data_IF_827323538585
#
_entry.id   IF_827323538585
#
_cell.length_a   1.000
_cell.length_b   1.000
_cell.length_c   1.000
_cell.angle_alpha   90.00
_cell.angle_beta   90.00
_cell.angle_gamma   90.00
#
_symmetry.space_group_name_H-M   'P 1'
#
loop_
_entity.id
_entity.type
_entity.pdbx_description
1 polymer ?
#
# COMPACT_ATOMS: atom_id res chain seq x y z
N UNK A 1 -52.98 27.82 7.11
CA UNK A 1 -52.39 26.84 6.79
C UNK A 1 -51.15 26.53 7.88
N UNK A 2 -51.41 25.52 8.50
CA UNK A 2 -50.36 25.13 9.53
C UNK A 2 -49.64 24.72 9.42
N UNK A 3 -48.13 24.93 8.89
CA UNK A 3 -47.19 23.76 8.77
C UNK A 3 -47.01 23.23 9.90
N UNK A 4 -46.92 21.71 9.78
CA UNK A 4 -46.85 20.89 10.77
C UNK A 4 -45.17 21.01 10.73
N UNK A 5 -44.52 21.16 11.92
CA UNK A 5 -43.24 21.01 12.14
C UNK A 5 -42.94 19.49 12.76
N UNK A 6 -41.93 18.74 11.95
CA UNK A 6 -42.23 17.75 11.88
C UNK A 6 -41.12 17.00 13.33
N UNK A 7 -42.57 16.08 13.69
CA UNK A 7 -41.81 15.51 14.81
C UNK A 7 -40.35 15.27 15.14
N UNK A 8 -39.42 15.93 15.48
CA UNK A 8 -38.26 15.25 16.47
C UNK A 8 -38.29 14.36 17.14
N UNK A 9 -38.61 12.99 16.87
CA UNK A 9 -38.47 12.30 18.16
C UNK A 9 -37.50 11.98 18.70
N UNK A 10 -37.41 11.78 19.94
CA UNK A 10 -36.02 12.50 21.05
C UNK A 10 -35.64 10.56 20.27
N UNK A 11 -33.63 10.71 20.60
CA UNK A 11 -33.28 9.06 20.33
C UNK A 11 -33.84 8.53 21.47
N UNK A 12 -33.90 6.66 20.68
CA UNK A 12 -34.26 5.97 21.36
C UNK A 12 -32.95 5.92 22.52
N UNK A 13 -33.10 5.76 23.42
CA UNK A 13 -32.28 5.13 24.71
C UNK A 13 -30.95 4.19 24.19
N UNK A 14 -31.50 3.15 23.88
CA UNK A 14 -30.94 1.59 23.93
C UNK A 14 -29.99 2.20 22.65
N UNK A 15 -30.73 2.49 21.07
CA UNK A 15 -29.80 2.23 19.82
C UNK A 15 -28.73 3.75 20.28
N UNK A 16 -29.19 5.04 21.28
CA UNK A 16 -27.94 5.77 21.43
C UNK A 16 -26.87 5.57 22.16
N UNK A 17 -26.98 4.83 23.13
CA UNK A 17 -26.08 3.75 23.55
C UNK A 17 -25.23 3.17 23.09
N UNK A 18 -25.84 2.09 22.22
CA UNK A 18 -25.14 1.28 21.35
C UNK A 18 -24.62 2.23 20.07
N UNK A 19 -24.62 2.78 19.51
CA UNK A 19 -24.26 3.85 18.83
C UNK A 19 -23.66 4.53 19.19
N UNK A 20 -23.27 5.47 20.13
CA UNK A 20 -22.35 5.72 21.34
C UNK A 20 -20.81 4.74 21.66
N UNK A 21 -21.21 3.60 21.88
CA UNK A 21 -20.54 2.40 21.91
C UNK A 21 -19.48 2.15 20.49
N UNK A 22 -20.52 2.12 19.55
CA UNK A 22 -19.69 2.09 18.07
C UNK A 22 -18.77 3.12 17.64
N UNK A 23 -19.20 4.51 17.92
CA UNK A 23 -18.22 5.44 17.63
C UNK A 23 -16.76 5.77 18.40
N UNK A 24 -17.25 5.34 19.99
CA UNK A 24 -15.91 5.27 20.59
C UNK A 24 -14.91 3.75 20.55
N UNK A 25 -15.35 2.39 19.77
CA UNK A 25 -14.47 1.68 18.90
C UNK A 25 -13.46 2.28 18.01
N UNK A 26 -14.24 3.16 17.32
CA UNK A 26 -13.70 3.40 16.27
C UNK A 26 -11.83 4.57 16.86
N UNK A 27 -12.16 5.10 18.04
CA UNK A 27 -11.17 5.59 18.68
C UNK A 27 -10.28 4.77 19.37
N UNK A 28 -10.99 3.58 20.08
CA UNK A 28 -10.21 2.70 20.39
C UNK A 28 -9.06 1.67 19.40
N UNK A 29 -9.72 1.71 17.88
CA UNK A 29 -8.97 1.57 17.08
C UNK A 29 -7.86 2.47 16.61
N UNK A 30 -7.90 3.61 16.80
CA UNK A 30 -7.10 4.39 16.27
C UNK A 30 -5.94 4.89 17.34
N UNK A 31 -6.14 4.71 18.43
CA UNK A 31 -5.07 4.83 19.85
C UNK A 31 -4.23 2.89 19.29
N UNK A 32 -5.17 2.35 19.65
CA UNK A 32 -4.36 0.97 19.27
C UNK A 32 -3.50 0.67 18.42
N UNK A 33 -4.02 1.48 16.88
CA UNK A 33 -2.61 1.13 15.56
C UNK A 33 -1.58 2.23 16.14
N UNK A 34 -2.07 3.14 16.82
CA UNK A 34 -0.92 4.18 17.19
C UNK A 34 0.05 3.24 18.35
N UNK A 35 -0.33 2.27 19.05
CA UNK A 35 0.01 1.23 19.79
C UNK A 35 0.94 0.49 19.25
N UNK A 36 0.50 -0.44 18.18
CA UNK A 36 1.25 -0.93 16.89
C UNK A 36 1.97 -0.14 16.81
N UNK A 37 2.30 0.94 16.06
CA UNK A 37 3.10 1.77 15.53
C UNK A 37 4.62 1.89 16.59
N UNK A 38 4.05 2.47 17.75
CA UNK A 38 5.29 2.02 19.08
C UNK A 38 6.07 0.63 18.84
N UNK A 39 5.06 -0.44 18.84
CA UNK A 39 5.27 -1.55 19.32
C UNK A 39 6.96 -2.02 17.96
N UNK A 40 6.78 -1.63 16.79
CA UNK A 40 7.27 -1.84 15.81
C UNK A 40 8.42 -0.60 16.00
N UNK A 41 8.09 0.10 15.98
CA UNK A 41 9.43 1.41 16.32
C UNK A 41 10.23 0.96 17.37
N UNK A 42 9.90 0.49 18.60
CA UNK A 42 10.54 -0.01 19.62
C UNK A 42 11.27 -1.32 19.87
N UNK A 43 10.64 -1.89 18.57
CA UNK A 43 11.23 -3.56 18.43
C UNK A 43 10.77 -4.40 19.08
N UNK A 44 10.15 -4.03 19.96
CA UNK A 44 8.68 -4.79 21.24
C UNK A 44 8.43 -6.14 20.76
N UNK A 45 8.14 -6.30 19.29
CA UNK A 45 7.59 -7.59 18.57
C UNK A 45 8.32 -8.26 18.70
N UNK A 46 9.63 -7.76 17.24
CA UNK A 46 10.20 -8.64 17.55
C UNK A 46 11.40 -9.17 18.47
N UNK A 47 11.60 -8.22 19.82
CA UNK A 47 12.19 -9.36 21.00
C UNK A 47 11.27 -10.13 21.37
N UNK A 48 9.64 -10.21 21.93
CA UNK A 48 8.66 -11.35 21.33
C UNK A 48 8.96 -12.78 20.62
N UNK A 49 9.09 -11.78 19.91
CA UNK A 49 9.51 -13.30 18.74
C UNK A 49 10.67 -14.26 18.57
N UNK A 50 11.62 -13.15 19.30
CA UNK A 50 13.38 -13.85 19.40
C UNK A 50 13.25 -14.47 20.85
N UNK A 51 12.61 -14.17 21.56
CA UNK A 51 12.60 -15.00 22.76
C UNK A 51 11.68 -16.41 22.85
N UNK A 52 10.83 -16.55 22.00
CA UNK A 52 10.29 -18.11 21.72
C UNK A 52 9.77 -18.67 22.83
N UNK A 53 9.36 -17.80 23.64
CA UNK A 53 8.37 -17.94 24.99
C UNK A 53 7.53 -16.70 25.56
N UNK A 54 6.65 -16.82 26.47
CA UNK A 54 5.85 -16.00 27.12
C UNK A 54 7.12 -14.95 28.02
N UNK A 55 6.98 -13.73 28.17
CA UNK A 55 7.61 -12.58 28.64
C UNK A 55 6.93 -11.95 29.33
N UNK A 56 7.30 -11.42 30.60
CA UNK A 56 6.39 -10.11 31.95
C UNK A 56 7.29 -9.53 31.49
N UNK A 57 6.42 -8.29 31.59
CA UNK A 57 6.85 -6.87 31.41
C UNK A 57 8.20 -6.28 31.49
N UNK A 58 8.70 -7.02 32.80
CA UNK A 58 10.22 -6.46 32.96
C UNK A 58 11.18 -7.34 32.51
N UNK A 59 11.09 -8.43 31.87
CA UNK A 59 11.56 -9.53 31.02
C UNK A 59 11.76 -8.76 29.90
N UNK A 60 10.74 -8.18 28.96
CA UNK A 60 10.77 -7.67 27.85
C UNK A 60 11.04 -6.02 27.65
N UNK A 61 10.93 -5.40 28.93
CA UNK A 61 11.31 -3.65 28.96
C UNK A 61 13.35 -4.27 29.07
N UNK A 62 13.60 -5.21 29.93
CA UNK A 62 14.92 -4.97 30.67
C UNK A 62 15.73 -5.68 29.11
N UNK A 63 15.06 -6.52 27.93
CA UNK A 63 15.87 -6.80 26.93
C UNK A 63 16.00 -5.84 25.84
N UNK A 64 15.01 -4.42 25.78
CA UNK A 64 14.92 -3.28 25.01
C UNK A 64 16.20 -2.36 25.76
N UNK A 65 16.23 -2.23 26.81
CA UNK A 65 16.68 -1.01 27.93
C UNK A 65 15.69 -0.38 27.74
N UNK A 66 14.43 -0.80 28.18
CA UNK A 66 13.05 0.35 28.21
C UNK A 66 12.51 0.14 29.56
N UNK A 67 12.17 1.61 29.94
CA UNK A 67 11.47 1.56 31.23
C UNK A 67 10.04 0.65 31.75
N UNK A 68 10.26 -0.12 32.08
CA UNK A 68 8.99 -1.45 32.51
C UNK A 68 7.79 -1.07 32.41
N UNK A 69 7.46 0.37 33.41
CA UNK A 69 6.05 1.00 33.46
C UNK A 69 5.32 1.46 32.14
N UNK A 70 6.26 2.02 30.82
CA UNK A 70 5.59 1.98 29.81
C UNK A 70 5.83 0.69 28.89
N UNK A 71 6.01 0.02 29.21
CA UNK A 71 6.19 -1.70 28.24
C UNK A 71 4.78 -2.48 29.00
N UNK A 72 4.89 -2.62 30.54
CA UNK A 72 3.44 -2.62 30.85
C UNK A 72 2.48 -2.22 30.46
N UNK A 73 2.51 -1.08 30.42
CA UNK A 73 0.87 -0.04 29.85
C UNK A 73 1.01 -0.35 28.15
N UNK A 74 1.48 -0.86 27.69
CA UNK A 74 1.56 -0.85 26.06
C UNK A 74 0.97 -2.80 25.89
N UNK A 75 1.63 -3.49 26.66
CA UNK A 75 1.57 -4.69 26.77
C UNK A 75 -0.17 -4.68 27.10
N UNK A 76 -0.32 -4.12 28.06
CA UNK A 76 -1.81 -4.23 28.32
C UNK A 76 -2.88 -3.78 27.24
N UNK A 77 -2.55 -2.75 26.93
CA UNK A 77 -3.89 -2.13 25.73
C UNK A 77 -3.21 -3.35 24.54
N UNK A 78 -1.88 -4.06 23.98
CA UNK A 78 -2.01 -4.96 22.82
C UNK A 78 -2.98 -6.15 23.77
N UNK A 79 -2.96 -6.50 24.35
CA UNK A 79 -3.31 -7.70 24.90
C UNK A 79 -4.90 -7.63 24.78
N UNK A 80 -5.56 -6.32 25.81
CA UNK A 80 -6.94 -6.13 25.76
C UNK A 80 -7.19 -6.19 24.11
N UNK A 81 -6.26 -5.64 23.04
CA UNK A 81 -7.09 -5.44 22.24
C UNK A 81 -6.71 -6.93 21.06
N UNK A 82 -6.29 -7.84 21.88
CA UNK A 82 -6.22 -9.03 21.56
C UNK A 82 -5.28 -9.37 20.33
N UNK A 83 -4.16 -8.70 20.29
CA UNK A 83 -2.96 -8.23 19.30
C UNK A 83 -1.69 -9.17 19.59
N UNK A 84 -1.93 -9.17 21.42
CA UNK A 84 -1.06 -10.31 21.85
C UNK A 84 -1.57 -10.87 22.79
N UNK A 85 -0.96 -12.97 23.05
CA UNK A 85 -1.96 -13.06 23.68
C UNK A 85 -0.94 -12.64 25.57
N UNK A 86 -1.91 -13.04 26.68
CA UNK A 86 -1.53 -12.45 28.13
C UNK A 86 -2.39 -13.87 28.64
N UNK A 87 -0.96 -14.47 29.56
CA UNK A 87 -1.60 -15.88 30.38
C UNK A 87 -2.18 -15.10 31.73
N UNK A 88 -2.77 -16.12 32.62
CA UNK A 88 -2.94 -15.40 34.01
C UNK A 88 -2.11 -15.13 35.32
N UNK A 89 -0.81 -14.94 34.47
CA UNK A 89 0.29 -14.39 35.22
C UNK A 89 1.07 -13.38 34.86
N UNK A 90 0.63 -12.64 34.08
CA UNK A 90 1.07 -11.42 33.00
C UNK A 90 1.79 -11.94 32.21
N UNK A 91 2.06 -12.89 31.93
CA UNK A 91 3.17 -13.24 30.72
C UNK A 91 2.45 -12.61 29.72
N UNK A 92 3.23 -12.05 28.20
CA UNK A 92 2.92 -11.86 27.09
C UNK A 92 3.80 -12.76 26.15
N UNK A 93 3.08 -13.25 24.88
CA UNK A 93 3.60 -14.20 24.19
C UNK A 93 3.03 -13.32 22.85
N UNK A 94 3.60 -14.05 21.72
CA UNK A 94 3.03 -14.12 19.94
C UNK A 94 1.92 -15.27 19.39
N UNK A 95 1.03 -15.54 19.23
CA UNK A 95 0.52 -16.65 18.32
C UNK A 95 2.15 -16.51 17.15
N UNK A 96 1.82 -17.41 16.84
CA UNK A 96 1.83 -17.78 15.14
C UNK A 96 2.10 -16.68 14.23
N UNK A 97 0.51 -16.34 14.07
CA UNK A 97 -0.23 -15.46 13.46
C UNK A 97 0.31 -13.73 13.35
N UNK A 98 0.25 -14.03 15.19
CA UNK A 98 0.51 -12.49 15.49
C UNK A 98 2.09 -12.30 14.84
N UNK A 99 3.15 -13.31 15.35
CA UNK A 99 4.07 -13.14 14.60
C UNK A 99 4.99 -12.95 13.49
N UNK A 100 3.83 -13.79 12.42
CA UNK A 100 3.90 -13.77 10.97
C UNK A 100 4.06 -12.13 10.53
N UNK A 101 2.56 -11.45 10.74
CA UNK A 101 2.15 -10.36 10.76
C UNK A 101 2.96 -8.93 11.38
N UNK A 102 3.21 -9.05 12.69
CA UNK A 102 3.82 -8.08 13.73
C UNK A 102 5.44 -7.87 13.63
N UNK A 103 6.51 -9.14 12.99
CA UNK A 103 7.16 -9.70 14.02
C UNK A 103 8.32 -9.99 12.53
N UNK A 104 7.64 -9.96 11.62
CA UNK A 104 8.54 -10.99 10.62
C UNK A 104 8.51 -10.59 9.01
N UNK A 105 9.47 -9.37 9.09
CA UNK A 105 9.68 -8.57 7.67
C UNK A 105 9.80 -9.95 6.14
N UNK A 106 10.10 -11.22 6.70
CA UNK A 106 10.30 -12.03 5.11
C UNK A 106 9.00 -12.24 4.97
N UNK A 107 8.21 -12.36 6.36
CA UNK A 107 6.86 -13.53 5.82
C UNK A 107 6.10 -12.17 4.98
N UNK A 108 5.00 -13.47 3.49
CA UNK A 108 4.36 -12.10 2.77
C UNK A 108 3.11 -11.75 3.27
N UNK A 109 2.70 -11.84 4.66
CA UNK A 109 1.61 -11.51 5.61
C UNK A 109 2.15 -10.13 6.28
N UNK A 110 3.66 -9.79 6.29
CA UNK A 110 3.77 -8.98 6.85
C UNK A 110 2.92 -7.45 6.69
N UNK A 111 2.45 -7.14 8.37
CA UNK A 111 1.50 -5.79 7.90
C UNK A 111 2.20 -4.52 8.91
N UNK A 112 3.64 -4.39 8.65
CA UNK A 112 3.90 -2.79 9.07
C UNK A 112 4.23 -1.82 9.22
N UNK A 113 4.04 -2.02 7.27
CA UNK A 113 4.41 -0.97 6.14
C UNK A 113 3.28 0.36 6.64
N UNK A 114 2.23 -0.38 6.55
CA UNK A 114 1.09 1.03 6.85
C UNK A 114 0.79 1.37 8.16
N UNK A 115 1.35 0.82 9.54
CA UNK A 115 1.14 1.28 11.13
C UNK A 115 2.66 1.98 11.06
N UNK A 116 3.54 1.81 9.92
CA UNK A 116 5.18 2.41 10.28
C UNK A 116 4.38 4.25 9.79
N UNK A 117 4.13 4.16 8.75
CA UNK A 117 3.39 5.50 8.03
C UNK A 117 2.50 6.32 8.60
N UNK A 118 1.47 5.64 9.85
CA UNK A 118 0.67 5.99 10.41
C UNK A 118 0.37 7.31 10.98
N UNK A 119 1.37 7.67 11.87
CA UNK A 119 1.26 9.25 12.52
C UNK A 119 2.10 10.20 11.33
N UNK A 120 2.47 10.17 10.21
CA UNK A 120 2.58 10.57 9.49
C UNK A 120 1.56 11.37 8.66
N UNK A 121 0.85 10.07 8.31
CA UNK A 121 -0.81 9.69 7.44
C UNK A 121 -1.61 10.60 8.68
N UNK A 122 -1.70 10.31 9.50
CA UNK A 122 -2.89 11.14 10.68
C UNK A 122 -2.39 12.29 11.03
N UNK A 123 -0.91 12.98 11.10
CA UNK A 123 -0.79 14.50 10.62
C UNK A 123 -1.58 15.31 9.46
N UNK A 124 -1.74 14.41 8.36
CA UNK A 124 -1.86 15.69 7.37
C UNK A 124 -3.45 16.01 7.33
N UNK A 125 -4.17 15.39 8.78
CA UNK A 125 -5.59 15.69 9.12
C UNK A 125 -5.55 17.48 9.20
N UNK A 126 -4.82 17.87 9.95
CA UNK A 126 -5.12 19.27 10.37
C UNK A 126 -5.11 20.13 8.92
N UNK A 127 -4.39 19.72 7.82
CA UNK A 127 -4.32 20.40 6.19
C UNK A 127 -5.32 20.05 5.73
N UNK A 128 -5.95 19.01 5.73
CA UNK A 128 -7.47 18.60 5.07
C UNK A 128 -8.25 19.41 5.03
N UNK A 129 -8.86 20.34 6.12
CA UNK A 129 -10.16 20.95 5.57
C UNK A 129 -9.86 21.90 4.46
N UNK A 130 -8.59 22.21 4.50
CA UNK A 130 -8.66 23.23 3.04
C UNK A 130 -8.55 22.32 1.68
N UNK A 131 -8.41 21.31 1.80
CA UNK A 131 -8.33 20.24 0.42
C UNK A 131 -9.79 20.24 0.53
N UNK A 132 -10.92 20.48 1.17
CA UNK A 132 -11.87 19.82 0.73
C UNK A 132 -12.81 21.26 0.55
N UNK A 133 -12.16 22.22 0.93
CA UNK A 133 -12.80 23.65 0.59
C UNK A 133 -12.16 23.96 -1.15
N UNK A 134 -11.45 23.69 -1.44
CA UNK A 134 -10.56 24.22 -2.47
C UNK A 134 -10.60 22.78 -3.60
N UNK A 135 -10.80 21.59 -3.63
CA UNK A 135 -10.71 20.59 -4.26
C UNK A 135 -9.25 20.12 -3.96
N UNK A 136 -8.43 20.97 -4.06
CA UNK A 136 -7.01 20.53 -4.03
C UNK A 136 -6.06 19.69 -2.52
N UNK A 137 -6.01 18.82 -3.60
CA UNK A 137 -5.29 18.11 -2.21
C UNK A 137 -3.73 17.67 -2.31
N UNK A 138 -2.90 17.18 -1.59
CA UNK A 138 -2.10 17.22 -1.84
C UNK A 138 -0.72 16.48 -2.28
N UNK A 139 0.20 17.05 -2.66
CA UNK A 139 1.04 16.12 -3.53
C UNK A 139 1.76 14.61 -2.90
N UNK A 140 1.95 13.85 -3.71
CA UNK A 140 2.64 12.67 -3.71
C UNK A 140 3.69 12.89 -2.40
N UNK A 141 4.57 13.27 -2.67
CA UNK A 141 5.63 13.56 -2.69
C UNK A 141 5.68 13.97 -0.68
N UNK A 142 4.70 14.62 -0.48
CA UNK A 142 4.50 15.31 1.07
C UNK A 142 4.18 13.96 1.99
N UNK A 143 4.15 12.85 1.45
CA UNK A 143 4.08 11.85 2.27
C UNK A 143 5.54 11.61 3.10
N UNK A 144 6.38 12.24 2.40
CA UNK A 144 8.12 11.92 3.35
C UNK A 144 8.68 10.59 2.92
N UNK A 145 9.82 10.57 3.64
CA UNK A 145 10.62 9.47 3.91
C UNK A 145 9.41 8.32 4.47
N UNK A 146 8.90 8.58 5.85
CA UNK A 146 7.76 7.95 6.28
C UNK A 146 6.92 7.14 5.45
N UNK A 147 6.15 7.74 4.43
CA UNK A 147 5.76 7.11 3.54
C UNK A 147 6.28 5.89 2.54
N UNK A 148 7.90 6.46 1.99
CA UNK A 148 8.21 5.97 1.20
C UNK A 148 8.96 4.64 1.89
N UNK A 149 9.06 4.37 2.80
CA UNK A 149 9.34 3.46 4.12
C UNK A 149 8.27 2.66 4.18
N UNK A 150 7.40 3.13 4.27
CA UNK A 150 5.60 2.24 4.82
C UNK A 150 5.24 1.75 3.73
N UNK A 151 5.55 2.50 2.57
CA UNK A 151 4.83 1.60 1.04
C UNK A 151 6.24 0.75 0.53
N UNK A 152 7.51 0.80 1.03
CA UNK A 152 8.47 -0.19 0.81
C UNK A 152 7.71 -1.73 1.66
N UNK A 153 7.77 -1.34 2.71
CA UNK A 153 7.59 -2.11 3.79
C UNK A 153 6.37 -2.79 3.69
N UNK A 154 5.20 -2.32 2.73
CA UNK A 154 3.61 -3.21 2.63
C UNK A 154 3.72 -3.86 1.56
N UNK A 155 4.88 -3.70 0.52
CA UNK A 155 4.55 -4.41 -0.62
C UNK A 155 5.93 -5.10 -0.81
N UNK A 156 7.26 -5.30 -0.44
CA UNK A 156 8.25 -6.06 -0.64
C UNK A 156 8.27 -7.67 -0.56
N UNK A 157 7.04 -7.43 1.40
CA UNK A 157 7.56 -8.83 1.65
C UNK A 157 6.73 -10.11 0.70
N UNK A 158 5.65 -9.43 0.44
CA UNK A 158 4.94 -10.24 -0.28
C UNK A 158 5.72 -10.13 -1.91
N UNK A 159 6.04 -8.89 -3.03
CA UNK A 159 6.86 -9.29 -3.55
C UNK A 159 8.27 -10.34 -3.71
N UNK A 160 8.48 -10.04 -3.10
CA UNK A 160 9.77 -11.19 -2.57
C UNK A 160 9.74 -12.89 -3.08
N UNK A 161 8.14 -12.89 -2.29
CA UNK A 161 7.91 -14.12 -2.30
C UNK A 161 7.37 -14.71 -3.33
N UNK A 162 6.62 -13.90 -4.02
CA UNK A 162 5.16 -14.29 -5.30
C UNK A 162 5.60 -13.64 -6.63
N UNK A 163 6.50 -12.81 -6.44
CA UNK A 163 6.73 -11.73 -8.03
C UNK A 163 7.53 -12.55 -8.92
N UNK A 164 8.45 -13.20 -8.76
CA UNK A 164 9.43 -14.18 -9.78
C UNK A 164 8.21 -15.71 -9.61
N UNK A 165 8.38 -16.55 -8.74
CA UNK A 165 7.71 -18.05 -8.56
C UNK A 165 5.88 -17.65 -9.16
N UNK A 166 5.38 -17.30 -9.22
CA UNK A 166 3.88 -17.18 -9.11
C UNK A 166 3.47 -15.65 -10.34
N UNK A 167 3.97 -14.35 -10.05
CA UNK A 167 3.13 -13.62 -10.76
C UNK A 167 3.91 -13.50 -12.09
N UNK A 168 5.26 -13.27 -12.77
CA UNK A 168 5.77 -13.61 -13.62
C UNK A 168 5.19 -14.77 -14.99
N UNK A 169 5.31 -15.92 -14.05
CA UNK A 169 4.70 -17.33 -14.59
C UNK A 169 3.58 -17.43 -15.20
N UNK A 170 2.62 -16.42 -14.62
CA UNK A 170 0.76 -16.12 -15.21
C UNK A 170 0.91 -15.08 -15.83
N UNK A 171 2.00 -14.39 -16.55
CA UNK A 171 2.10 -13.81 -17.84
C UNK A 171 2.59 -14.46 -19.09
N UNK A 172 1.71 -14.43 -19.75
CA UNK A 172 1.93 -15.68 -21.17
C UNK A 172 3.76 -14.98 -21.90
N UNK A 173 4.25 -15.46 -22.27
CA UNK A 173 5.71 -15.52 -22.32
C UNK A 173 6.72 -14.54 -22.01
N UNK A 174 6.16 -13.79 -20.85
CA UNK A 174 7.13 -12.58 -20.33
C UNK A 174 8.69 -13.29 -19.59
N UNK A 175 8.50 -14.50 -18.86
CA UNK A 175 9.20 -14.98 -17.86
C UNK A 175 10.60 -15.23 -19.07
N UNK A 176 10.06 -16.07 -20.26
CA UNK A 176 11.08 -16.20 -21.29
C UNK A 176 11.72 -15.08 -21.78
N UNK A 177 11.00 -14.00 -22.17
CA UNK A 177 11.42 -12.86 -22.59
C UNK A 177 12.52 -12.02 -22.00
N UNK A 178 12.08 -11.89 -20.94
CA UNK A 178 13.54 -11.81 -19.80
C UNK A 178 14.07 -12.45 -19.41
N UNK A 179 14.25 -13.88 -19.71
CA UNK A 179 15.43 -14.70 -19.87
C UNK A 179 16.16 -14.37 -20.81
N UNK A 180 16.04 -13.94 -21.91
CA UNK A 180 16.07 -14.06 -23.83
C UNK A 180 17.06 -12.77 -23.34
N UNK A 181 16.32 -11.47 -22.63
CA UNK A 181 16.94 -9.84 -22.62
C UNK A 181 16.15 -9.17 -22.85
N UNK A 182 14.94 -8.15 -22.47
CA UNK A 182 14.20 -7.61 -22.66
C UNK A 182 14.13 -6.06 -22.10
N UNK A 183 13.44 -4.95 -22.89
CA UNK A 183 13.99 -3.32 -22.22
C UNK A 183 12.54 -3.80 -21.18
N UNK A 184 12.65 -3.14 -19.93
CA UNK A 184 11.65 -3.28 -18.72
C UNK A 184 11.51 -1.77 -18.18
N UNK A 185 10.30 -0.95 -17.95
CA UNK A 185 10.25 -0.04 -17.26
C UNK A 185 9.24 -0.57 -15.90
N UNK A 186 9.24 0.47 -14.71
CA UNK A 186 8.43 0.25 -14.08
C UNK A 186 7.92 1.49 -13.43
N UNK A 187 6.50 1.68 -13.57
CA UNK A 187 6.05 2.95 -13.25
C UNK A 187 5.38 3.31 -12.20
N UNK A 188 5.86 3.84 -11.23
CA UNK A 188 5.67 4.12 -9.68
C UNK A 188 6.32 3.60 -8.88
N UNK A 189 7.70 2.92 -9.11
CA UNK A 189 8.15 2.24 -8.85
C UNK A 189 8.83 1.73 -7.22
N UNK A 190 8.58 3.52 -6.51
CA UNK A 190 8.81 3.51 -5.05
C UNK A 190 10.15 3.03 -5.09
N UNK A 191 10.24 2.51 -3.63
CA UNK A 191 11.93 2.12 -3.41
C UNK A 191 12.53 1.00 -4.52
N UNK A 192 11.94 0.64 -5.87
CA UNK A 192 13.00 -0.02 -6.64
C UNK A 192 12.99 -1.33 -6.16
N UNK A 193 11.80 -2.29 -4.95
CA UNK A 193 12.08 -3.64 -4.81
C UNK A 193 11.74 -4.64 -5.46
N UNK A 194 10.69 -4.34 -6.40
CA UNK A 194 10.11 -5.01 -7.83
C UNK A 194 11.56 -5.20 -9.06
N UNK A 195 11.79 -3.62 -8.91
CA UNK A 195 13.11 -3.72 -10.08
C UNK A 195 14.12 -4.74 -9.60
N UNK A 196 14.37 -4.52 -8.71
CA UNK A 196 16.18 -5.01 -8.06
C UNK A 196 15.85 -6.43 -8.19
N UNK A 197 14.84 -7.15 -7.60
CA UNK A 197 14.38 -8.21 -7.95
C UNK A 197 14.36 -8.79 -9.09
N UNK A 198 13.44 -8.35 -9.84
CA UNK A 198 13.40 -8.88 -11.16
C UNK A 198 15.13 -8.65 -12.04
N UNK A 199 15.62 -7.20 -11.44
CA UNK A 199 16.93 -7.35 -12.47
C UNK A 199 17.89 -8.14 -12.06
N UNK A 200 17.64 -8.86 -10.43
CA UNK A 200 18.80 -9.72 -10.24
C UNK A 200 18.57 -11.24 -10.73
N UNK A 201 17.25 -11.53 -11.19
CA UNK A 201 16.97 -12.79 -12.00
C UNK A 201 17.20 -12.60 -13.20
N UNK A 202 17.30 -12.21 -13.79
CA UNK A 202 17.11 -11.61 -15.59
C UNK A 202 18.14 -11.02 -15.97
N UNK A 203 19.59 -11.05 -15.55
CA UNK A 203 20.88 -10.39 -15.66
C UNK A 203 21.12 -10.22 -17.29
N UNK A 204 20.16 -10.62 -18.02
CA UNK A 204 19.88 -10.04 -19.74
C UNK A 204 19.50 -8.85 -19.90
N UNK A 205 18.35 -8.66 -18.91
CA UNK A 205 17.06 -7.81 -19.52
C UNK A 205 18.00 -6.50 -18.69
N UNK A 206 17.60 -5.39 -18.93
CA UNK A 206 17.42 -3.58 -18.25
C UNK A 206 16.27 -3.56 -17.70
N UNK A 207 16.38 -3.04 -16.88
CA UNK A 207 15.65 -2.33 -15.63
C UNK A 207 15.31 -1.24 -15.44
N UNK A 208 14.80 0.11 -16.01
CA UNK A 208 14.06 1.50 -15.61
C UNK A 208 13.06 1.56 -14.24
N UNK A 209 13.21 1.70 -13.34
CA UNK A 209 12.46 2.50 -12.42
C UNK A 209 11.99 3.54 -12.50
N UNK A 210 10.64 4.35 -12.59
CA UNK A 210 10.31 5.98 -12.00
C UNK A 210 9.43 6.15 -11.71
N UNK A 211 9.92 7.05 -10.57
CA UNK A 211 8.84 7.42 -9.33
C UNK A 211 9.01 9.14 -9.14
N UNK A 212 7.98 9.68 -8.98
CA UNK A 212 7.83 11.30 -8.34
C UNK A 212 8.23 11.49 -7.20
N UNK A 213 9.14 10.14 -6.18
CA UNK A 213 9.04 11.05 -5.60
C UNK A 213 10.51 10.67 -4.90
N UNK A 214 10.98 11.75 -4.54
CA UNK A 214 12.72 12.09 -4.08
C UNK A 214 13.01 10.78 -2.90
N UNK A 215 12.11 10.98 -2.10
CA UNK A 215 12.54 10.15 -0.75
C UNK A 215 12.70 8.56 -1.09
N UNK A 216 11.34 8.08 -2.22
CA UNK A 216 11.39 7.05 -2.69
C UNK A 216 12.98 6.78 -3.94
N UNK A 217 12.96 7.20 -4.53
CA UNK A 217 14.34 7.27 -5.53
C UNK A 217 15.31 7.24 -4.83
N UNK A 218 15.90 8.10 -3.81
CA UNK A 218 16.94 7.75 -2.57
C UNK A 218 17.27 6.62 -1.70
N UNK A 219 15.70 6.04 -1.76
CA UNK A 219 15.97 4.48 -1.01
C UNK A 219 16.23 3.71 -1.82
N UNK A 220 15.71 3.79 -3.49
CA UNK A 220 16.06 2.91 -4.48
C UNK A 220 17.48 2.97 -5.28
N UNK A 221 17.88 4.20 -5.03
CA UNK A 221 19.52 4.40 -5.13
C UNK A 221 20.44 3.48 -4.09
N UNK A 222 20.17 3.59 -2.82
CA UNK A 222 20.81 2.98 -1.64
C UNK A 222 20.59 1.58 -1.57
N UNK A 223 19.30 1.17 -2.22
CA UNK A 223 19.60 -0.34 -2.16
C UNK A 223 19.92 -1.05 -3.40
N UNK A 224 19.86 -0.06 -4.34
CA UNK A 224 20.53 -0.69 -5.74
C UNK A 224 22.61 -0.53 -5.45
N UNK A 225 22.99 0.38 -4.82
CA UNK A 225 24.27 0.41 -4.56
C UNK A 225 24.43 -0.36 -3.30
N UNK A 226 23.76 -1.63 -2.90
CA UNK A 226 23.73 -2.58 -1.88
C UNK A 226 23.75 -3.79 -2.57
N UNK A 227 22.98 -4.02 -3.49
CA UNK A 227 22.40 -5.31 -4.16
C UNK A 227 23.28 -6.09 -5.22
N UNK A 228 24.43 -5.71 -5.77
CA UNK A 228 25.25 -5.65 -6.66
C UNK A 228 24.79 -5.60 -7.84
N UNK A 229 23.46 -5.42 -7.99
CA UNK A 229 22.48 -5.32 -9.25
C UNK A 229 23.32 -4.43 -10.74
N UNK A 230 23.55 -4.77 -11.38
CA UNK A 230 24.04 -3.92 -12.84
C UNK A 230 22.97 -3.10 -13.63
N UNK A 231 21.94 -3.78 -13.80
CA UNK A 231 21.23 -3.72 -14.87
C UNK A 231 19.46 -2.81 -14.75
N UNK A 232 19.90 -2.19 -13.84
CA UNK A 232 18.43 -1.57 -13.03
C UNK A 232 19.51 -0.27 -13.12
N UNK A 233 18.30 0.89 -13.20
CA UNK A 233 18.48 2.62 -13.14
C UNK A 233 17.06 2.84 -12.70
N UNK A 234 17.25 4.28 -11.70
CA UNK A 234 16.39 4.72 -11.51
C UNK A 234 16.07 6.44 -11.96
N UNK A 235 15.07 6.41 -12.21
CA UNK A 235 14.35 8.30 -12.70
C UNK A 235 13.62 8.45 -12.04
N UNK A 236 13.13 10.18 -11.85
CA UNK A 236 12.37 10.70 -11.89
C UNK A 236 11.78 11.22 -13.37
N UNK A 237 10.82 10.67 -13.77
CA UNK A 237 10.05 10.89 -15.26
C UNK A 237 10.09 12.65 -15.36
N UNK A 238 9.90 13.07 -14.75
CA UNK A 238 9.90 14.76 -14.81
C UNK A 238 11.09 15.21 -15.53
N UNK A 239 12.78 14.48 -15.02
CA UNK A 239 13.58 14.79 -15.69
C UNK A 239 14.06 13.82 -17.01
N UNK A 240 13.67 12.62 -16.92
CA UNK A 240 13.79 12.07 -17.75
C UNK A 240 12.86 11.12 -17.92
N UNK A 241 11.92 11.24 -18.96
CA UNK A 241 10.43 10.78 -19.42
C UNK A 241 10.57 9.53 -19.51
N UNK A 242 9.18 8.36 -19.64
CA UNK A 242 9.42 7.56 -20.32
C UNK A 242 9.32 7.60 -21.65
N UNK A 243 10.36 6.42 -22.33
CA UNK A 243 10.18 6.14 -24.30
C UNK A 243 9.21 5.96 -24.84
N UNK A 244 8.64 6.87 -25.72
CA UNK A 244 7.85 6.90 -26.60
C UNK A 244 7.66 6.65 -27.81
N UNK A 245 8.87 5.50 -27.72
CA UNK A 245 8.94 4.87 -28.96
C UNK A 245 8.76 2.95 -29.53
N UNK A 246 7.71 2.64 -28.94
CA UNK A 246 7.46 1.60 -29.19
C UNK A 246 9.12 0.51 -28.46
N UNK A 247 9.98 1.24 -27.83
CA UNK A 247 11.04 -0.11 -27.16
C UNK A 247 10.63 -0.65 -26.18
N UNK A 248 9.46 -0.65 -25.25
CA UNK A 248 9.53 -1.09 -24.04
C UNK A 248 9.12 -2.53 -24.41
N UNK A 249 9.54 -3.98 -23.69
CA UNK A 249 9.15 -5.03 -23.99
C UNK A 249 7.60 -5.17 -23.29
N UNK A 250 8.14 -4.96 -21.35
CA UNK A 250 7.75 -5.24 -20.49
C UNK A 250 7.35 -4.30 -19.55
N UNK A 251 6.14 -3.82 -19.04
CA UNK A 251 5.78 -2.91 -18.27
C UNK A 251 5.25 -2.92 -17.31
N UNK A 252 5.81 -2.25 -15.76
CA UNK A 252 4.92 -3.16 -14.70
C UNK A 252 4.39 -1.81 -14.21
N UNK A 253 3.05 -1.89 -13.35
CA UNK A 253 2.69 -0.96 -12.07
C UNK A 253 2.09 -1.45 -11.01
N UNK A 254 2.73 -0.89 -10.16
CA UNK A 254 2.14 -1.48 -8.35
C UNK A 254 1.59 -0.51 -7.75
N UNK A 255 -0.09 -0.52 -7.57
CA UNK A 255 -0.55 0.48 -6.52
C UNK A 255 -0.49 1.67 -6.89
N UNK A 256 -0.29 2.03 -8.28
CA UNK A 256 -0.03 3.68 -8.50
C UNK A 256 -1.18 4.17 -9.41
N UNK A 257 -1.73 3.76 -10.18
CA UNK A 257 -2.59 4.91 -11.21
C UNK A 257 -3.86 5.15 -10.37
N UNK A 258 -4.11 4.73 -9.76
CA UNK A 258 -5.69 4.82 -9.04
C UNK A 258 -5.17 6.27 -8.35
N UNK A 259 -4.05 6.62 -7.91
CA UNK A 259 -3.36 7.66 -7.25
C UNK A 259 -2.92 9.13 -8.08
N UNK A 260 -2.63 8.48 -9.74
CA UNK A 260 -2.21 9.46 -10.15
C UNK A 260 -3.23 10.95 -10.69
N UNK A 261 -2.44 11.83 -10.86
CA UNK A 261 -3.52 13.10 -11.19
C UNK A 261 -4.08 12.89 -12.45
N UNK A 262 -3.24 12.47 -13.49
CA UNK A 262 -3.54 12.56 -15.00
C UNK A 262 -3.32 10.53 -15.47
N UNK A 263 -4.26 9.58 -14.98
CA UNK A 263 -4.48 8.18 -15.18
C UNK A 263 -4.19 8.10 -16.44
N UNK A 264 -5.21 8.67 -17.11
CA UNK A 264 -5.63 8.24 -18.26
C UNK A 264 -4.52 8.81 -19.64
N UNK A 265 -3.81 9.96 -19.14
CA UNK A 265 -2.27 10.40 -20.01
C UNK A 265 -1.27 9.22 -19.31
N UNK A 266 -0.97 8.84 -18.17
CA UNK A 266 -0.01 8.03 -17.97
C UNK A 266 -0.13 6.77 -18.74
N UNK A 267 -1.85 5.67 -19.27
CA UNK A 267 -2.09 4.97 -19.54
C UNK A 267 -1.59 4.76 -21.51
N UNK A 268 -2.04 6.35 -21.57
CA UNK A 268 -1.42 6.42 -23.31
C UNK A 268 -0.21 6.42 -23.43
N UNK A 269 0.41 7.15 -22.47
CA UNK A 269 2.03 7.33 -22.30
C UNK A 269 2.53 5.65 -22.24
N UNK A 270 2.42 4.63 -21.35
CA UNK A 270 2.34 3.53 -21.61
C UNK A 270 2.40 2.56 -22.64
N UNK A 271 1.15 2.99 -23.33
CA UNK A 271 0.79 2.46 -24.91
C UNK A 271 2.01 3.02 -25.78
N UNK A 272 2.38 4.30 -25.75
CA UNK A 272 3.08 4.99 -26.45
C UNK A 272 4.91 4.04 -26.54
N UNK A 273 5.08 3.57 -25.21
CA UNK A 273 6.09 3.18 -24.72
C UNK A 273 6.09 1.87 -25.21
N UNK A 274 5.37 0.62 -25.16
CA UNK A 274 4.97 -0.40 -24.99
C UNK A 274 5.26 -0.87 -26.47
N UNK A 275 5.80 -1.87 -26.85
CA UNK A 275 5.78 -2.59 -28.35
C UNK A 275 4.69 -2.97 -28.68
N UNK A 276 4.63 -3.55 -30.16
CA UNK A 276 3.28 -4.04 -30.11
C UNK A 276 3.17 -5.28 -29.91
N UNK A 277 3.93 -5.62 -29.38
CA UNK A 277 4.11 -8.12 -28.89
C UNK A 277 3.97 -7.61 -27.50
N UNK A 278 4.39 -6.53 -26.30
CA UNK A 278 4.76 -6.02 -25.35
C UNK A 278 3.45 -6.79 -24.70
N UNK A 279 3.96 -6.72 -23.32
CA UNK A 279 2.92 -6.71 -21.80
C UNK A 279 3.01 -5.61 -20.57
N UNK A 280 1.87 -5.06 -20.08
CA UNK A 280 1.75 -4.90 -19.43
C UNK A 280 1.42 -5.42 -18.19
N UNK A 281 2.27 -5.29 -17.12
CA UNK A 281 1.40 -6.31 -15.85
C UNK A 281 0.87 -4.65 -15.21
N UNK A 282 -0.10 -4.88 -14.94
CA UNK A 282 -1.36 -3.89 -14.28
C UNK A 282 -1.48 -4.54 -13.09
N UNK A 283 -0.99 -4.11 -11.65
CA UNK A 283 -1.35 -5.00 -10.32
C UNK A 283 -2.08 -3.51 -9.49
N UNK A 284 -3.49 -3.37 -9.21
CA UNK A 284 -3.84 -2.22 -8.49
C UNK A 284 -5.13 -2.67 -7.07
N UNK A 285 -5.64 -1.96 -6.14
CA UNK A 285 -6.40 -2.27 -5.37
C UNK A 285 -7.58 -3.28 -5.78
N UNK A 286 -7.95 -4.32 -5.70
CA UNK A 286 -9.38 -4.84 -6.12
C UNK A 286 -10.40 -3.75 -5.15
N UNK A 287 -11.45 -3.46 -6.00
CA UNK A 287 -12.55 -2.66 -6.22
C UNK A 287 -13.67 -2.70 -7.10
N UNK A 288 -14.61 -3.20 -6.35
CA UNK A 288 -15.92 -2.99 -7.40
C UNK A 288 -16.23 -1.41 -7.73
N UNK A 289 -17.56 -1.62 -8.31
CA UNK A 289 -18.01 -0.76 -9.41
C UNK A 289 -18.28 0.68 -8.71
N UNK A 290 -19.67 0.15 -7.57
CA UNK A 290 -20.23 0.82 -6.63
C UNK A 290 -19.39 0.91 -5.30
N UNK A 291 -19.96 2.09 -4.74
CA UNK A 291 -20.04 1.88 -3.02
C UNK A 291 -20.46 1.48 -2.70
N UNK A 292 -21.54 0.93 -3.08
CA UNK A 292 -22.64 -0.50 -2.24
C UNK A 292 -21.54 -1.26 -2.11
N UNK A 293 -21.62 -1.81 -3.08
CA UNK A 293 -20.43 -3.32 -3.32
C UNK A 293 -19.31 -2.97 -2.69
N UNK A 294 -18.71 -2.06 -2.51
CA UNK A 294 -17.63 -1.80 -1.70
C UNK A 294 -18.06 -1.74 0.02
N UNK A 295 -18.63 -1.57 0.03
CA UNK A 295 -19.56 -0.81 1.71
C UNK A 295 -19.81 -2.50 2.28
N UNK A 296 -20.37 -3.39 1.12
CA UNK A 296 -20.74 -4.64 1.72
C UNK A 296 -20.37 -5.81 1.70
N UNK A 297 -18.87 -5.99 0.52
CA UNK A 297 -18.28 -6.78 -0.07
C UNK A 297 -16.69 -6.80 0.73
N UNK A 298 -16.70 -5.59 0.69
CA UNK A 298 -15.01 -5.44 1.37
C UNK A 298 -14.92 -4.88 2.60
N UNK A 299 -14.15 -5.80 3.19
CA UNK A 299 -14.23 -5.15 5.18
C UNK A 299 -13.77 -4.13 5.42
N UNK A 300 -12.11 -3.99 4.63
CA UNK A 300 -11.40 -3.29 4.60
C UNK A 300 -11.85 -1.61 4.32
N UNK A 301 -12.99 -1.54 3.64
CA UNK A 301 -13.97 -0.27 2.77
C UNK A 301 -13.28 1.28 3.58
N UNK A 302 -13.87 0.74 4.98
CA UNK A 302 -13.85 2.42 5.98
C UNK A 302 -12.14 2.51 5.79
N UNK A 303 -11.32 1.98 5.99
CA UNK A 303 -9.61 1.91 6.21
C UNK A 303 -9.40 2.40 4.57
N UNK A 304 -9.97 1.86 3.50
CA UNK A 304 -9.61 2.09 2.27
C UNK A 304 -9.86 3.75 1.99
N UNK A 305 -11.41 4.04 1.86
CA UNK A 305 -12.32 5.40 1.67
C UNK A 305 -11.42 6.53 2.42
N UNK A 306 -10.78 6.37 4.17
CA UNK A 306 -10.18 6.61 4.84
C UNK A 306 -8.42 7.47 4.71
N UNK A 307 -8.22 6.14 3.94
CA UNK A 307 -6.65 6.34 3.45
C UNK A 307 -6.32 7.16 2.25
N UNK A 308 -7.75 7.01 1.51
CA UNK A 308 -8.27 7.85 -0.12
C UNK A 308 -7.84 9.06 0.35
N UNK A 309 -8.83 9.61 1.27
CA UNK A 309 -9.08 11.10 1.74
C UNK A 309 -7.35 11.54 2.12
N UNK A 310 -7.15 11.24 2.86
CA UNK A 310 -5.41 11.44 3.65
C UNK A 310 -4.33 11.40 2.65
N UNK A 311 -4.18 10.03 1.58
CA UNK A 311 -3.42 9.70 0.86
C UNK A 311 -3.63 9.72 -0.77
N UNK A 312 -4.31 8.67 -1.49
CA UNK A 312 -4.23 8.33 -2.80
C UNK A 312 -5.25 9.01 -3.29
N UNK A 313 -6.43 9.91 -2.55
CA UNK A 313 -7.49 10.78 -3.28
C UNK A 313 -6.23 11.80 -3.56
N UNK A 314 -6.01 12.06 -2.39
CA UNK A 314 -5.18 13.78 -1.98
C UNK A 314 -4.12 13.55 -2.99
N UNK A 315 -3.45 12.77 -3.69
CA UNK A 315 -2.59 12.78 -4.27
C UNK A 315 -3.21 13.43 -5.86
N UNK A 316 -4.24 11.83 -6.55
CA UNK A 316 -4.89 12.48 -7.31
C UNK A 316 -5.33 13.43 -7.84
N UNK A 317 -5.69 14.45 -6.57
CA UNK A 317 -6.33 16.14 -7.00
C UNK A 317 -4.75 16.71 -6.38
N UNK A 318 -4.11 16.76 -6.85
CA UNK A 318 -3.09 17.82 -6.62
C UNK A 318 -2.89 18.63 -7.20
N UNK A 319 -3.91 18.69 -8.40
CA UNK A 319 -3.46 19.65 -8.98
C UNK A 319 -5.63 19.87 -9.35
N UNK A 320 -5.98 21.14 -9.90
CA UNK A 320 -7.19 21.30 -9.90
C UNK A 320 -8.07 20.44 -10.96
N UNK A 321 -6.98 19.85 -12.33
CA UNK A 321 -7.85 18.97 -13.02
C UNK A 321 -7.14 17.39 -12.86
N UNK A 322 -7.24 17.27 -11.71
CA UNK A 322 -7.44 15.94 -11.52
C UNK A 322 -7.73 15.13 -11.37
N UNK A 323 -8.12 13.70 -11.82
CA UNK A 323 -8.86 12.67 -12.01
C UNK A 323 -9.63 12.24 -10.98
N UNK A 324 -8.76 12.26 -9.71
CA UNK A 324 -9.31 12.06 -8.09
C UNK A 324 -10.00 10.75 -8.01
N UNK A 325 -9.76 9.49 -8.91
CA UNK A 325 -10.05 8.20 -8.76
C UNK A 325 -9.96 7.70 -7.29
N UNK A 326 -9.04 8.12 -6.34
CA UNK A 326 -9.00 7.64 -5.21
C UNK A 326 -8.61 5.67 -5.26
N UNK A 327 -8.58 5.18 -3.69
CA UNK A 327 -8.49 3.85 -3.38
C UNK A 327 -9.29 3.14 -4.09
N UNK A 328 -10.46 3.13 -3.61
CA UNK A 328 -11.45 2.36 -4.65
C UNK A 328 -12.24 2.68 -5.64
N UNK A 329 -11.57 3.46 -6.30
CA UNK A 329 -12.26 4.11 -7.80
C UNK A 329 -11.86 3.90 -8.84
N UNK A 330 -11.04 2.91 -8.89
CA UNK A 330 -9.81 2.08 -10.04
C UNK A 330 -10.44 0.69 -10.42
N UNK A 331 -11.83 0.93 -10.47
CA UNK A 331 -12.41 -1.05 -10.64
C UNK A 331 -12.07 -1.66 -11.22
N UNK A 332 -12.05 -2.89 -11.63
CA UNK A 332 -11.85 -3.38 -13.18
C UNK A 332 -12.24 -2.91 -14.30
N UNK A 333 -13.96 -2.87 -14.09
CA UNK A 333 -14.36 -2.13 -15.47
C UNK A 333 -13.74 -0.91 -15.71
N UNK A 334 -13.53 0.25 -14.86
CA UNK A 334 -12.80 1.39 -14.85
C UNK A 334 -11.37 1.12 -15.71
N UNK A 335 -10.39 0.15 -15.03
CA UNK A 335 -9.11 -0.15 -15.61
C UNK A 335 -8.98 -0.65 -16.79
N UNK A 336 -10.32 -1.09 -17.39
CA UNK A 336 -10.06 -2.11 -18.79
C UNK A 336 -10.68 -1.12 -19.88
N UNK A 337 -11.75 -0.12 -19.19
CA UNK A 337 -11.83 0.69 -19.76
C UNK A 337 -11.05 2.26 -20.29
N UNK A 338 -10.58 2.25 -19.36
CA UNK A 338 -9.41 3.80 -19.64
C UNK A 338 -8.00 2.57 -20.42
N UNK A 339 -7.68 1.34 -19.95
CA UNK A 339 -6.48 1.01 -20.84
C UNK A 339 -6.95 1.37 -22.30
N UNK A 340 -8.98 0.30 -22.65
CA UNK A 340 -8.88 0.36 -24.33
C UNK A 340 -8.72 1.98 -24.53
N UNK A 341 -9.57 2.12 -23.44
CA UNK A 341 -9.27 4.40 -24.26
C UNK A 341 -7.92 4.90 -24.55
N UNK A 342 -6.69 3.94 -23.82
CA UNK A 342 -5.25 4.61 -24.35
C UNK A 342 -5.15 3.79 -25.14
N UNK A 343 -5.65 2.91 -26.24
CA UNK A 343 -5.25 1.97 -27.27
C UNK A 343 -4.84 0.99 -27.00
N UNK A 344 -4.93 0.27 -25.69
CA UNK A 344 -4.29 -1.27 -25.33
C UNK A 344 -6.25 -2.34 -25.95
N UNK A 345 -5.80 -3.23 -26.51
CA UNK A 345 -6.63 -4.18 -27.46
C UNK A 345 -6.79 -5.36 -26.48
N UNK A 346 -5.99 -5.88 -25.61
CA UNK A 346 -6.23 -6.78 -24.54
C UNK A 346 -6.27 -6.58 -23.16
N UNK A 347 -7.11 -7.00 -22.23
CA UNK A 347 -7.15 -6.82 -20.84
C UNK A 347 -7.37 -8.77 -19.91
N UNK A 348 -7.08 -8.59 -19.00
CA UNK A 348 -6.90 -10.22 -18.86
C UNK A 348 -6.55 -10.35 -17.52
N UNK A 349 -7.87 -10.49 -16.55
CA UNK A 349 -7.13 -10.56 -15.26
C UNK A 349 -6.36 -11.80 -14.70
N UNK A 350 -5.95 -12.16 -14.15
CA UNK A 350 -4.89 -13.17 -13.29
C UNK A 350 -5.67 -13.68 -12.41
N UNK A 351 -5.21 -14.82 -12.03
CA UNK A 351 -5.93 -15.87 -11.12
C UNK A 351 -4.47 -16.13 -10.34
N UNK A 352 -4.84 -14.92 -9.31
CA UNK A 352 -3.61 -14.50 -8.72
C UNK A 352 -4.51 -14.47 -7.49
N UNK A 353 -3.69 -15.18 -6.20
CA UNK A 353 -4.68 -15.22 -4.85
C UNK A 353 -3.98 -13.72 -4.15
N UNK A 354 -4.02 -12.86 -3.85
CA UNK A 354 -3.72 -11.93 -3.21
C UNK A 354 -4.93 -11.10 -2.40
N UNK A 355 -4.86 -10.59 -0.96
CA UNK A 355 -5.51 -10.13 0.21
C UNK A 355 -5.99 -9.16 -0.69
N UNK A 356 -5.56 -7.97 -1.49
CA UNK A 356 -6.04 -6.40 -1.31
C UNK A 356 -6.10 -6.30 -2.94
N UNK A 357 -4.91 -6.85 -3.72
CA UNK A 357 -4.99 -6.26 -4.94
C UNK A 357 -5.35 -7.28 -5.89
N UNK A 358 -5.59 -6.88 -7.43
CA UNK A 358 -6.12 -7.03 -8.38
C UNK A 358 -5.01 -7.26 -10.02
N UNK A 359 -4.58 -9.02 -10.33
CA UNK A 359 -3.73 -8.86 -11.30
C UNK A 359 -3.83 -8.34 -12.70
N UNK A 360 -3.88 -7.96 -13.36
CA UNK A 360 -4.31 -7.82 -14.60
C UNK A 360 -3.13 -7.72 -16.01
N UNK A 361 -3.48 -8.90 -16.89
CA UNK A 361 -2.40 -8.58 -18.37
C UNK A 361 -2.97 -8.13 -19.02
N UNK A 362 -1.92 -6.96 -19.64
CA UNK A 362 -2.53 -5.57 -20.56
C UNK A 362 -1.67 -5.93 -21.76
N UNK A 363 -2.59 -5.62 -22.99
CA UNK A 363 -1.66 -5.54 -24.06
C UNK A 363 -1.83 -4.97 -25.16
N UNK A 364 -1.07 -4.33 -26.22
CA UNK A 364 -1.14 -3.34 -26.65
C UNK A 364 -2.44 -3.58 -28.38
#
# INVERSE_FOLDING_TARGET
MTHAMGNSSSPDPDKLKMFSYQVFTKLEGAVTAGMIHLGDKLGLYAAMKSADRPLTSHELAASLELHERWVREWAYNQAAARIIDCDEHEQFSLSPEAAAVLASPEHPAYGMGMFHRLPQTMATLDDMPESFRTGVGHNYDSHGCAGAIGIERSFEPWNKTFLLPVVLPALDGVADRLAAGAVVADVGCGAGGAVLLMAGAYPKSTFTGYDISQYALDRAASKLAESGVSNAIFHDPRNVPLATDHSVDFITTFDCIHDMTHPQQMMESLRAAIKPDGTWLLVDIKAHDTFMENARKNPMAPLMYGISVLSCMSSAMSSPDGAGLGTLGFSESTARQMAAQAGFSSFRKLDIDHSVNAFYEVRP
#
